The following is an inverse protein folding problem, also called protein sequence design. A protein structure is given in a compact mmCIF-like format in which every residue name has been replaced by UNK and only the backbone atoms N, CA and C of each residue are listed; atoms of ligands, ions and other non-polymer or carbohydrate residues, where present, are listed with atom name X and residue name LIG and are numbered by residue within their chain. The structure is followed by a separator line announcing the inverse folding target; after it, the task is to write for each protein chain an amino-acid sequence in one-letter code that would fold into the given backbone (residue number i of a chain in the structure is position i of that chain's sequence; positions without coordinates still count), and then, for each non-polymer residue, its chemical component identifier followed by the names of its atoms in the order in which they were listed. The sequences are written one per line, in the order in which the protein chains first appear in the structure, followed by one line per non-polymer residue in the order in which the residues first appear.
data_IF_910942728197
#
_entry.id   IF_910942728197
#
_cell.length_a   1.000
_cell.length_b   1.000
_cell.length_c   1.000
_cell.angle_alpha   90.00
_cell.angle_beta   90.00
_cell.angle_gamma   90.00
#
_symmetry.space_group_name_H-M   'P 1'
#
loop_
_entity.id
_entity.type
_entity.pdbx_description
1 polymer ?
#
# COMPACT_ATOMS: atom_id res chain seq x y z
N UNK A 1 -18.74 -17.86 -5.94
CA UNK A 1 -17.56 -18.60 -4.83
C UNK A 1 -16.18 -18.69 -6.32
N UNK A 2 -15.13 -17.95 -6.20
CA UNK A 2 -13.80 -18.51 -6.97
C UNK A 2 -13.54 -19.30 -6.55
N UNK A 3 -12.53 -20.09 -7.26
CA UNK A 3 -11.84 -21.06 -7.17
C UNK A 3 -10.85 -20.76 -6.45
N UNK A 4 -10.63 -21.70 -5.16
CA UNK A 4 -9.18 -21.49 -4.28
C UNK A 4 -8.08 -20.93 -4.67
N UNK A 5 -7.77 -21.51 -6.13
CA UNK A 5 -6.16 -21.51 -7.07
C UNK A 5 -6.46 -20.33 -7.40
N UNK A 6 -7.58 -19.23 -7.92
CA UNK A 6 -7.91 -18.24 -8.49
C UNK A 6 -7.47 -17.21 -7.65
N UNK A 7 -8.05 -17.11 -5.98
CA UNK A 7 -7.67 -16.53 -4.84
C UNK A 7 -6.14 -16.51 -4.53
N UNK A 8 -5.64 -17.36 -4.31
CA UNK A 8 -4.11 -17.67 -4.32
C UNK A 8 -3.42 -17.05 -5.03
N UNK A 9 -3.85 -17.11 -6.38
CA UNK A 9 -2.80 -15.96 -7.42
C UNK A 9 -3.35 -14.68 -7.50
N UNK A 10 -4.79 -15.02 -7.35
CA UNK A 10 -4.85 -13.04 -7.06
C UNK A 10 -4.40 -12.13 -5.94
N UNK A 11 -4.14 -12.98 -4.62
CA UNK A 11 -3.42 -12.85 -3.29
C UNK A 11 -1.60 -12.60 -3.61
N UNK A 12 -1.21 -13.27 -4.77
CA UNK A 12 0.06 -13.30 -5.11
C UNK A 12 0.27 -11.98 -5.92
N UNK A 13 -0.50 -11.89 -6.80
CA UNK A 13 -0.16 -10.43 -7.38
C UNK A 13 -0.09 -9.75 -6.41
N UNK A 14 -1.24 -9.17 -5.83
CA UNK A 14 -2.12 -7.76 -5.09
C UNK A 14 -0.26 -7.71 -3.69
N UNK A 15 0.59 -8.75 -3.73
CA UNK A 15 1.47 -8.31 -3.04
C UNK A 15 2.52 -8.63 -3.56
N UNK A 16 2.86 -9.12 -4.35
CA UNK A 16 3.80 -8.38 -5.31
C UNK A 16 3.54 -6.62 -5.51
N UNK A 17 2.45 -6.52 -6.11
CA UNK A 17 2.05 -5.16 -6.41
C UNK A 17 2.23 -4.23 -5.12
N UNK A 18 1.81 -4.07 -4.08
CA UNK A 18 2.38 -3.82 -3.18
C UNK A 18 3.80 -3.60 -2.38
N UNK A 19 4.36 -4.53 -3.12
CA UNK A 19 6.40 -4.81 -2.66
C UNK A 19 6.73 -3.50 -3.34
N UNK A 20 6.51 -3.55 -4.70
CA UNK A 20 6.77 -2.73 -5.61
C UNK A 20 6.43 -1.51 -5.65
N UNK A 21 5.17 -0.77 -4.86
CA UNK A 21 4.50 0.46 -4.37
C UNK A 21 5.59 0.65 -3.41
N UNK A 22 5.87 -0.11 -1.73
CA UNK A 22 6.31 0.23 -0.99
C UNK A 22 7.92 0.70 -1.30
N UNK A 23 8.63 -0.10 -2.20
CA UNK A 23 10.38 0.23 -2.73
C UNK A 23 9.55 1.57 -3.01
N UNK A 24 8.99 1.77 -4.29
CA UNK A 24 9.02 3.33 -4.88
C UNK A 24 8.70 3.96 -3.61
N UNK A 25 7.98 4.29 -3.05
CA UNK A 25 7.77 4.92 -1.88
C UNK A 25 8.57 5.34 -0.79
N UNK A 26 9.36 3.96 -0.61
CA UNK A 26 10.95 3.91 0.24
C UNK A 26 11.71 5.04 -0.06
N UNK A 27 11.99 4.65 -1.64
CA UNK A 27 12.73 5.98 -2.40
C UNK A 27 12.41 7.62 -2.08
N UNK A 28 11.49 7.48 -2.57
CA UNK A 28 10.63 8.91 -1.76
C UNK A 28 10.91 9.42 -0.37
N UNK A 29 10.71 8.66 0.44
CA UNK A 29 10.65 8.12 1.78
C UNK A 29 12.46 9.09 2.35
N UNK A 30 13.44 8.51 1.37
CA UNK A 30 14.86 8.68 1.87
C UNK A 30 14.93 10.36 0.31
N UNK A 31 14.01 10.78 0.29
CA UNK A 31 14.55 12.54 -0.40
C UNK A 31 14.82 13.21 0.46
N UNK A 32 15.64 14.20 0.61
CA UNK A 32 15.84 15.68 1.06
C UNK A 32 14.40 16.00 1.13
N UNK A 33 14.19 16.82 2.44
CA UNK A 33 12.81 16.86 3.07
C UNK A 33 12.51 18.21 2.17
N UNK A 34 13.05 19.04 1.57
CA UNK A 34 12.76 19.54 0.46
C UNK A 34 11.52 19.68 -0.72
N UNK A 35 12.79 18.32 -1.11
CA UNK A 35 12.55 17.56 -2.45
C UNK A 35 11.23 16.67 -2.25
N UNK A 36 11.18 16.29 -1.19
CA UNK A 36 9.55 15.19 -0.45
C UNK A 36 8.84 16.08 -0.28
N UNK A 37 8.90 17.20 0.06
CA UNK A 37 7.49 18.35 0.15
C UNK A 37 7.12 18.67 -0.81
N UNK A 38 8.20 19.08 -2.00
CA UNK A 38 7.79 19.26 -3.64
C UNK A 38 6.87 17.90 -3.87
N UNK A 39 7.51 16.80 -3.99
CA UNK A 39 6.53 15.73 -4.32
C UNK A 39 5.51 15.30 -3.35
N UNK A 40 5.12 15.68 -2.35
CA UNK A 40 3.82 15.87 -1.94
C UNK A 40 2.95 16.35 -2.06
N UNK A 41 2.96 17.93 -2.55
CA UNK A 41 2.60 18.88 -2.94
C UNK A 41 1.41 18.11 -4.51
N UNK A 42 2.83 17.40 -5.43
CA UNK A 42 2.16 17.44 -7.13
C UNK A 42 1.75 16.16 -6.77
N UNK A 43 1.82 14.91 -6.06
CA UNK A 43 1.50 13.87 -6.32
C UNK A 43 0.79 13.20 -5.02
N UNK A 44 0.93 13.38 -4.04
CA UNK A 44 0.53 12.91 -2.49
C UNK A 44 -1.03 12.35 -2.97
N UNK A 45 -1.91 13.59 -2.66
CA UNK A 45 -2.97 13.44 -3.47
C UNK A 45 -3.40 12.44 -3.69
N UNK A 46 -2.86 12.21 -5.13
CA UNK A 46 -2.97 10.92 -6.42
C UNK A 46 -2.45 9.91 -5.73
N UNK A 47 -1.43 9.53 -5.22
CA UNK A 47 -0.91 8.45 -4.68
C UNK A 47 -1.70 7.80 -3.63
N UNK A 48 -2.07 8.82 -2.67
CA UNK A 48 -3.41 8.45 -1.52
C UNK A 48 -4.56 8.11 -2.06
N UNK A 49 -5.43 8.48 -3.02
CA UNK A 49 -6.01 8.09 -3.81
C UNK A 49 -5.92 6.74 -4.13
N UNK A 50 -5.04 6.57 -5.14
CA UNK A 50 -4.42 5.57 -5.81
C UNK A 50 -4.39 4.34 -4.66
N UNK A 51 -3.80 4.83 -3.38
CA UNK A 51 -3.26 3.75 -2.34
C UNK A 51 -4.78 3.14 -2.12
N UNK A 52 -5.39 3.94 -1.39
CA UNK A 52 -6.96 3.82 -0.96
C UNK A 52 -8.09 2.59 -1.87
N UNK A 53 -7.86 2.98 -3.33
CA UNK A 53 -8.11 2.02 -4.31
C UNK A 53 -7.65 0.67 -4.57
N UNK A 54 -6.56 0.72 -3.77
CA UNK A 54 -6.03 -0.57 -3.79
C UNK A 54 -6.09 -1.38 -2.79
N UNK A 55 -6.43 -0.85 -1.69
CA UNK A 55 -6.95 -1.48 -0.49
C UNK A 55 -8.08 -2.26 -0.38
N UNK A 56 -8.64 -0.93 -1.41
CA UNK A 56 -10.41 -1.49 -1.40
C UNK A 56 -10.43 -2.91 -2.45
N UNK A 57 -9.69 -3.03 -3.33
CA UNK A 57 -9.25 -4.08 -4.28
C UNK A 57 -8.89 -5.06 -3.85
N UNK A 58 -7.96 -4.52 -2.83
CA UNK A 58 -7.01 -5.73 -2.39
C UNK A 58 -7.79 -6.43 -1.08
N UNK A 59 -8.93 -5.82 -0.65
CA UNK A 59 -9.92 -6.51 0.29
C UNK A 59 -11.01 -6.99 -0.10
N UNK A 60 -11.30 -6.57 -1.93
CA UNK A 60 -12.04 -7.85 -2.35
C UNK A 60 -11.77 -8.92 -2.90
N UNK A 61 -10.35 -8.80 -2.78
CA UNK A 61 -9.59 -10.62 -2.83
C UNK A 61 -9.41 -11.03 -1.36
N UNK A 62 -9.01 -10.39 -0.36
CA UNK A 62 -9.30 -10.97 0.94
C UNK A 62 -10.76 -11.21 1.52
N UNK A 63 -12.46 -11.12 0.69
CA UNK A 63 -13.08 -11.42 1.31
C UNK A 63 -13.59 -12.51 0.84
N UNK A 64 -13.02 -13.31 -0.40
CA UNK A 64 -12.87 -14.17 -1.09
C UNK A 64 -11.99 -15.70 -0.39
N UNK A 65 -11.49 -15.37 0.20
CA UNK A 65 -10.47 -16.03 0.76
C UNK A 65 -11.06 -17.64 1.68
N UNK A 66 -10.13 -18.73 0.88
CA UNK A 66 -10.04 -19.83 1.25
C UNK A 66 -9.48 -20.29 2.77
N UNK A 67 -10.21 -21.14 3.81
CA UNK A 67 -9.40 -21.47 5.33
C UNK A 67 -8.20 -22.13 4.63
N UNK A 68 -7.95 -22.88 3.03
CA UNK A 68 -6.69 -23.37 3.85
C UNK A 68 -5.36 -22.40 4.00
N UNK A 69 -4.12 -22.86 4.68
CA UNK A 69 -2.90 -22.49 4.98
C UNK A 69 -2.59 -21.40 4.54
N UNK A 70 -2.48 -21.63 2.94
CA UNK A 70 -1.32 -21.43 2.38
C UNK A 70 -1.70 -19.70 1.63
N UNK A 71 -3.31 -19.86 1.45
CA UNK A 71 -4.40 -18.43 1.67
C UNK A 71 -4.12 -17.65 2.28
N UNK A 72 -4.58 -17.81 3.59
CA UNK A 72 -4.54 -18.04 5.04
C UNK A 72 -2.65 -16.84 4.97
N UNK A 73 -1.95 -17.19 4.70
CA UNK A 73 -0.40 -17.10 4.89
C UNK A 73 -0.45 -15.61 3.78
N UNK A 74 -0.80 -16.06 2.45
CA UNK A 74 -0.98 -15.03 1.74
C UNK A 74 -2.04 -13.74 2.15
N UNK A 75 -2.62 -13.59 2.70
CA UNK A 75 -3.80 -12.85 3.27
C UNK A 75 -2.74 -11.95 4.49
N UNK A 76 -2.51 -12.39 5.21
CA UNK A 76 -1.45 -11.77 6.78
C UNK A 76 -0.36 -11.26 5.74
N UNK A 77 0.31 -11.92 4.96
CA UNK A 77 0.92 -10.92 4.35
C UNK A 77 0.84 -9.58 3.89
N UNK A 78 -0.11 -9.70 3.10
CA UNK A 78 -0.82 -8.52 2.20
C UNK A 78 -1.46 -7.13 3.15
N UNK A 79 -2.06 -8.11 3.92
CA UNK A 79 -2.48 -6.83 5.40
C UNK A 79 -1.81 -6.39 6.13
N UNK A 80 -0.44 -7.00 6.25
CA UNK A 80 1.25 -6.36 6.84
C UNK A 80 1.86 -5.14 6.01
N UNK A 81 1.60 -5.62 4.72
CA UNK A 81 2.23 -4.63 3.66
C UNK A 81 1.10 -3.73 3.45
N UNK A 82 0.32 -3.99 3.07
CA UNK A 82 -1.19 -2.95 2.62
C UNK A 82 -0.59 -1.78 4.07
N UNK A 83 -0.42 -2.11 5.34
CA UNK A 83 -0.44 -1.53 6.90
C UNK A 83 1.26 -0.85 6.75
N UNK A 84 2.12 -1.47 6.42
CA UNK A 84 3.74 -0.63 6.25
C UNK A 84 3.46 0.19 5.16
N UNK A 85 2.76 0.01 3.99
CA UNK A 85 2.60 1.01 3.21
C UNK A 85 2.27 2.40 3.49
N UNK A 86 0.76 1.66 3.48
CA UNK A 86 0.40 3.28 4.22
C UNK A 86 0.77 4.47 5.42
N UNK A 87 1.68 3.51 6.40
CA UNK A 87 2.41 4.36 7.09
C UNK A 87 3.25 5.09 6.16
N UNK A 88 4.02 4.49 5.48
CA UNK A 88 4.91 5.26 4.59
C UNK A 88 4.47 6.08 3.64
N UNK A 89 3.49 6.00 2.67
CA UNK A 89 2.33 7.23 2.29
C UNK A 89 2.49 8.62 3.40
N UNK A 90 1.30 7.86 4.70
CA UNK A 90 1.04 8.88 5.66
C UNK A 90 2.39 9.90 6.01
N UNK A 91 3.52 8.82 6.06
CA UNK A 91 4.76 9.53 6.34
C UNK A 91 5.51 10.71 5.80
N UNK A 92 5.35 10.20 4.05
CA UNK A 92 5.46 11.19 2.78
C UNK A 92 4.66 12.30 2.74
N UNK A 93 2.92 12.50 3.02
CA UNK A 93 2.29 13.35 2.60
C UNK A 93 2.16 14.26 4.11
N UNK A 94 2.67 13.65 5.49
CA UNK A 94 2.12 14.49 6.58
C UNK A 94 3.62 15.11 6.98
N UNK A 95 4.43 15.00 6.22
CA UNK A 95 5.86 15.67 6.50
C UNK A 95 5.50 17.52 6.10
N UNK A 96 4.56 17.62 5.60
CA UNK A 96 4.02 19.23 5.09
C UNK A 96 3.16 19.40 6.09
N UNK A 97 2.31 19.10 6.77
CA UNK A 97 1.45 19.66 8.21
C UNK A 97 2.42 20.02 9.30
N UNK A 98 3.80 19.62 9.48
CA UNK A 98 4.16 20.34 10.37
C UNK A 98 5.12 21.69 10.39
N UNK A 99 5.48 21.55 9.38
CA UNK A 99 6.11 23.27 8.73
C UNK A 99 5.17 24.28 8.56
N UNK A 100 3.74 24.72 8.87
CA UNK A 100 2.68 25.52 9.07
C UNK A 100 2.00 25.61 10.39
N UNK A 101 2.65 24.92 11.37
CA UNK A 101 2.35 25.37 12.64
C UNK A 101 3.80 25.97 13.70
N UNK A 102 5.18 25.91 12.92
CA UNK A 102 6.13 27.11 13.41
C UNK A 102 6.20 28.68 13.60
#
# INVERSE_FOLDING_TARGET
MRSPSNVQFDLYIKLREIKQAAAVLEQIGNLPTKERAVWAEQYGDMVHQAFEHFIDDSNSVLRDVSFDSSTMELSQDLIISLRDTLVAVQHIVAADKKHLRS
#
